data_IF_510035164611
#
_entry.id   IF_510035164611
#
_cell.length_a   1.000
_cell.length_b   1.000
_cell.length_c   1.000
_cell.angle_alpha   90.00
_cell.angle_beta   90.00
_cell.angle_gamma   90.00
#
_symmetry.space_group_name_H-M   'P 1'
#
loop_
_entity.id
_entity.type
_entity.pdbx_description
1 polymer ?
#
# COMPACT_ATOMS: atom_id res chain seq x y z
N UNK A 1 -46.92 18.90 64.78
CA UNK A 1 -45.38 19.46 64.35
C UNK A 1 -44.90 17.96 63.09
N UNK A 2 -45.62 18.67 61.77
CA UNK A 2 -45.36 17.89 60.55
C UNK A 2 -44.63 17.85 59.98
N UNK A 3 -43.54 17.78 59.97
CA UNK A 3 -41.99 18.41 58.57
C UNK A 3 -42.69 17.47 57.39
N UNK A 4 -43.08 18.50 56.61
CA UNK A 4 -42.79 17.29 54.86
C UNK A 4 -41.61 17.69 54.34
N UNK A 5 -41.32 16.41 53.91
CA UNK A 5 -39.86 16.16 53.41
C UNK A 5 -40.40 16.09 51.97
N UNK A 6 -39.98 17.40 51.15
CA UNK A 6 -40.12 17.40 49.55
C UNK A 6 -38.85 16.82 48.85
N UNK A 7 -39.18 15.47 48.71
CA UNK A 7 -38.16 14.85 47.65
C UNK A 7 -38.30 15.64 46.13
N UNK A 8 -36.97 16.54 46.20
CA UNK A 8 -36.43 16.90 44.69
C UNK A 8 -36.40 15.87 43.97
N UNK A 9 -37.22 15.28 42.86
CA UNK A 9 -36.66 14.48 41.88
C UNK A 9 -36.03 15.44 40.58
N UNK A 10 -34.56 15.48 40.60
CA UNK A 10 -33.99 15.68 39.44
C UNK A 10 -33.54 14.78 38.25
N UNK A 11 -34.47 14.67 37.43
CA UNK A 11 -33.88 14.17 36.40
C UNK A 11 -32.59 14.27 35.81
N UNK A 12 -31.85 13.83 35.98
CA UNK A 12 -30.79 13.72 35.21
C UNK A 12 -30.69 13.31 33.97
N UNK A 13 -30.85 14.04 32.92
CA UNK A 13 -30.67 13.38 31.41
C UNK A 13 -29.56 13.16 31.50
N UNK A 14 -28.92 11.82 31.10
CA UNK A 14 -27.91 11.34 30.26
C UNK A 14 -27.95 12.05 29.34
N UNK A 15 -27.38 13.41 28.58
CA UNK A 15 -26.99 13.17 26.95
C UNK A 15 -25.71 12.50 26.78
N UNK A 16 -26.61 11.04 26.25
CA UNK A 16 -25.54 10.31 25.40
C UNK A 16 -25.32 10.73 24.22
N UNK A 17 -24.05 12.10 24.46
CA UNK A 17 -23.32 12.49 23.19
C UNK A 17 -22.58 11.54 22.73
N UNK A 18 -23.47 10.40 21.98
CA UNK A 18 -22.98 9.39 21.13
C UNK A 18 -21.83 10.51 19.81
N UNK A 19 -20.86 10.45 20.87
CA UNK A 19 -19.75 10.68 19.33
C UNK A 19 -19.70 9.92 18.66
N UNK A 20 -20.52 10.05 17.24
CA UNK A 20 -20.36 8.84 16.30
C UNK A 20 -19.43 9.90 15.55
N UNK A 21 -17.99 9.11 16.26
CA UNK A 21 -16.64 9.07 15.56
C UNK A 21 -16.85 8.74 14.09
N UNK A 22 -17.02 9.85 13.31
CA UNK A 22 -16.90 9.71 11.81
C UNK A 22 -15.58 9.36 11.30
N UNK A 23 -14.84 8.13 12.14
CA UNK A 23 -13.89 8.00 11.35
C UNK A 23 -14.05 7.93 9.41
N UNK A 24 -13.46 9.25 9.14
CA UNK A 24 -13.33 9.00 7.40
C UNK A 24 -11.85 8.89 7.48
N UNK A 25 -12.04 7.51 7.19
CA UNK A 25 -10.66 6.56 6.41
C UNK A 25 -9.97 8.25 5.71
N UNK A 26 -8.82 8.38 6.06
CA UNK A 26 -8.17 9.75 5.73
C UNK A 26 -7.77 8.60 4.41
N UNK A 27 -8.17 9.13 3.38
CA UNK A 27 -8.04 8.81 1.97
C UNK A 27 -6.80 9.92 1.35
N UNK A 28 -6.21 9.74 1.38
CA UNK A 28 -4.89 10.82 0.40
C UNK A 28 -4.95 10.68 -0.51
N UNK A 29 -4.45 11.81 -1.32
CA UNK A 29 -3.83 11.38 -2.65
C UNK A 29 -2.66 12.06 -2.92
N UNK A 30 -1.59 12.72 -1.88
CA UNK A 30 -0.60 12.62 -1.56
C UNK A 30 -0.12 12.98 -0.04
N UNK A 31 0.64 11.98 -0.10
CA UNK A 31 1.19 11.59 1.37
C UNK A 31 3.10 11.69 1.04
N UNK A 32 3.58 12.71 2.31
CA UNK A 32 4.85 12.54 2.28
C UNK A 32 4.84 11.96 3.66
N UNK A 33 5.96 11.26 4.01
CA UNK A 33 6.68 10.16 5.03
C UNK A 33 8.00 10.80 4.94
N UNK A 34 8.71 10.44 6.50
CA UNK A 34 10.24 10.69 6.44
C UNK A 34 10.35 9.20 7.03
N UNK A 35 11.62 8.86 6.21
CA UNK A 35 11.70 7.29 6.40
C UNK A 35 13.51 7.49 6.99
N UNK A 36 13.50 7.69 8.31
CA UNK A 36 15.39 8.75 8.95
C UNK A 36 15.68 9.60 7.79
N UNK A 37 16.38 9.50 7.07
CA UNK A 37 17.26 10.49 6.24
C UNK A 37 16.46 10.71 5.23
N UNK A 38 15.62 10.52 4.85
CA UNK A 38 14.89 10.25 3.60
C UNK A 38 13.35 11.19 3.65
N UNK A 39 13.26 11.71 2.63
CA UNK A 39 11.67 12.06 2.52
C UNK A 39 10.95 11.40 1.70
N UNK A 40 9.93 10.77 1.83
CA UNK A 40 9.35 10.17 0.44
C UNK A 40 8.02 10.59 0.25
N UNK A 41 8.02 11.09 -1.15
CA UNK A 41 6.93 12.11 -1.68
C UNK A 41 6.31 10.71 -2.52
N UNK A 42 4.92 10.70 -2.51
CA UNK A 42 3.51 9.61 -2.89
C UNK A 42 2.58 10.67 -3.74
N UNK A 43 2.59 10.86 -4.82
CA UNK A 43 1.43 11.19 -5.40
C UNK A 43 0.59 10.36 -6.24
N UNK A 44 -0.30 9.97 -5.08
CA UNK A 44 -1.21 8.74 -6.05
C UNK A 44 -1.94 8.40 -7.45
N UNK A 45 -1.50 8.04 -7.96
CA UNK A 45 -1.96 8.00 -9.43
C UNK A 45 -3.52 8.37 -10.08
N UNK A 46 -4.40 8.67 -10.90
CA UNK A 46 -5.74 8.51 -11.12
C UNK A 46 -6.21 7.49 -10.68
N UNK A 47 -7.17 7.87 -9.98
CA UNK A 47 -8.23 6.19 -9.29
C UNK A 47 -7.34 5.60 -8.35
N UNK A 48 -6.41 6.19 -7.66
CA UNK A 48 -5.65 5.80 -6.43
C UNK A 48 -5.84 6.38 -5.79
N UNK A 49 -5.63 5.68 -3.77
CA UNK A 49 -5.33 6.68 -3.00
C UNK A 49 -4.56 5.90 -2.01
N UNK A 50 -3.54 6.41 -1.26
CA UNK A 50 -3.06 6.21 -0.23
C UNK A 50 -4.09 5.99 1.07
N UNK A 51 -4.23 4.71 1.48
CA UNK A 51 -5.04 4.14 2.77
C UNK A 51 -4.00 4.60 4.15
N UNK A 52 -4.56 5.55 5.02
CA UNK A 52 -3.48 6.13 5.73
C UNK A 52 -3.75 5.23 7.10
N UNK A 53 -5.10 4.47 7.03
CA UNK A 53 -5.28 3.22 8.23
C UNK A 53 -4.25 2.21 8.10
N UNK A 54 -3.69 1.88 6.88
CA UNK A 54 -2.92 0.65 6.34
C UNK A 54 -1.70 0.72 6.48
N UNK A 55 -1.12 2.08 6.25
CA UNK A 55 0.20 2.74 6.51
C UNK A 55 0.50 1.89 7.70
N UNK A 56 1.65 1.13 7.53
CA UNK A 56 2.51 0.74 9.18
C UNK A 56 4.34 1.20 8.57
N UNK A 57 4.95 1.87 9.58
CA UNK A 57 5.98 2.39 9.85
C UNK A 57 6.97 1.49 10.96
N UNK A 58 7.74 0.91 10.68
CA UNK A 58 8.70 -0.35 11.90
C UNK A 58 9.94 -0.40 11.12
N UNK A 59 10.70 -0.44 12.80
CA UNK A 59 12.10 -0.41 11.99
C UNK A 59 12.78 -0.32 10.71
N UNK A 60 12.86 0.89 10.44
CA UNK A 60 13.22 1.91 9.10
C UNK A 60 12.47 1.09 7.65
N UNK A 61 11.32 0.47 7.84
CA UNK A 61 10.45 -0.16 6.88
C UNK A 61 9.73 0.75 6.92
N UNK A 62 8.69 1.17 5.87
CA UNK A 62 7.61 1.81 5.27
C UNK A 62 6.81 1.00 4.21
N UNK A 63 5.82 0.87 5.09
CA UNK A 63 4.76 -0.32 4.36
C UNK A 63 3.57 0.85 4.10
N UNK A 64 3.06 1.31 2.44
CA UNK A 64 1.75 1.46 2.23
C UNK A 64 1.01 0.72 1.62
N UNK A 65 -0.15 1.10 1.72
CA UNK A 65 -1.27 0.66 0.52
C UNK A 65 -1.78 1.61 -0.02
N UNK A 66 -2.22 1.07 -1.12
CA UNK A 66 -2.99 1.98 -1.81
C UNK A 66 -4.08 1.30 -2.61
N UNK A 67 -5.10 1.59 -2.62
CA UNK A 67 -6.51 0.94 -3.18
C UNK A 67 -7.19 2.54 -4.16
N UNK A 68 -8.23 1.84 -5.05
CA UNK A 68 -9.06 2.48 -5.76
C UNK A 68 -9.93 3.19 -5.32
N UNK A 69 -10.20 4.44 -5.34
CA UNK A 69 -10.73 5.67 -4.82
C UNK A 69 -11.60 6.28 -6.08
N UNK A 70 -12.72 6.99 -5.80
CA UNK A 70 -13.08 8.30 -6.70
C UNK A 70 -13.28 9.70 -6.04
N UNK A 71 -13.33 10.42 -6.62
CA UNK A 71 -13.37 11.86 -6.11
C UNK A 71 -15.41 11.88 -6.09
N UNK A 72 -15.85 12.38 -5.21
CA UNK A 72 -17.32 12.72 -5.09
C UNK A 72 -17.58 14.22 -5.88
N UNK A 73 -18.41 14.06 -6.77
CA UNK A 73 -18.41 15.40 -7.49
C UNK A 73 -19.29 16.41 -6.67
N UNK A 74 -20.10 15.77 -5.81
CA UNK A 74 -20.70 17.13 -5.26
C UNK A 74 -20.09 17.11 -3.28
N UNK A 75 -19.36 16.49 -3.05
CA UNK A 75 -18.56 17.27 -1.58
C UNK A 75 -17.19 17.07 -1.80
N UNK A 76 -16.54 16.57 -2.78
CA UNK A 76 -14.83 16.74 -2.77
C UNK A 76 -13.93 15.95 -1.91
N UNK A 77 -15.15 15.16 -1.31
CA UNK A 77 -14.59 14.14 -0.60
C UNK A 77 -14.11 13.07 -1.52
N UNK A 78 -12.90 12.01 -1.40
CA UNK A 78 -12.51 11.05 -1.43
C UNK A 78 -13.46 9.45 -1.27
N UNK A 79 -13.58 8.95 -1.96
CA UNK A 79 -15.08 7.58 -2.03
C UNK A 79 -14.34 6.47 -2.08
N UNK A 80 -14.10 5.19 -1.12
CA UNK A 80 -13.25 3.97 -1.46
C UNK A 80 -14.46 3.18 -2.62
N UNK A 81 -13.78 2.78 -3.46
CA UNK A 81 -14.38 2.16 -4.81
C UNK A 81 -14.49 0.30 -4.17
N UNK A 82 -15.13 -0.83 -4.50
CA UNK A 82 -15.61 -1.97 -4.67
C UNK A 82 -13.80 -2.14 -4.91
N UNK A 83 -12.79 -3.02 -4.08
CA UNK A 83 -11.58 -3.00 -4.75
C UNK A 83 -11.28 -4.29 -5.26
N UNK A 84 -10.51 -3.73 -6.88
CA UNK A 84 -10.45 -4.45 -7.84
C UNK A 84 -8.96 -4.87 -7.72
N UNK A 85 -8.36 -4.12 -7.19
CA UNK A 85 -6.84 -3.99 -6.84
C UNK A 85 -6.49 -3.74 -5.84
N UNK A 86 -4.97 -4.48 -5.28
CA UNK A 86 -4.19 -3.59 -4.08
C UNK A 86 -3.17 -3.41 -4.00
N UNK A 87 -2.31 -2.16 -4.42
CA UNK A 87 -1.22 -2.29 -4.60
C UNK A 87 -0.57 -1.86 -3.22
N UNK A 88 0.82 -2.60 -2.77
CA UNK A 88 1.58 -2.39 -1.79
C UNK A 88 2.97 -1.59 -1.75
N UNK A 89 3.22 -0.71 -1.37
CA UNK A 89 4.82 0.20 -1.84
C UNK A 89 5.33 -0.12 -0.70
N UNK A 90 6.32 -0.67 -0.39
CA UNK A 90 7.24 -1.18 0.54
C UNK A 90 8.73 -0.34 0.37
N UNK A 91 9.31 0.18 1.34
CA UNK A 91 10.13 1.34 1.06
C UNK A 91 10.90 0.68 2.79
N UNK A 92 12.57 0.32 1.86
CA UNK A 92 13.32 -0.41 3.23
C UNK A 92 14.14 0.48 3.39
N UNK A 93 14.89 0.95 3.88
CA UNK A 93 16.44 1.51 4.30
C UNK A 93 17.38 -0.08 4.44
N UNK A 94 18.23 -0.01 3.72
CA UNK A 94 19.78 -0.55 3.99
C UNK A 94 20.85 0.37 4.02
N UNK A 95 21.48 0.49 4.77
CA UNK A 95 22.73 0.69 5.07
C UNK A 95 24.13 0.32 3.96
N UNK A 96 24.65 1.20 3.11
CA UNK A 96 25.29 0.31 2.31
C UNK A 96 24.85 0.07 1.17
N UNK A 97 23.55 -0.05 0.48
CA UNK A 97 23.13 -0.25 -0.77
C UNK A 97 23.33 0.36 -1.94
N UNK A 98 24.17 2.14 -1.48
CA UNK A 98 24.46 2.96 -2.33
C UNK A 98 25.33 2.30 -3.12
N UNK A 99 26.18 1.67 -2.76
CA UNK A 99 26.85 0.95 -3.08
C UNK A 99 26.65 0.33 -4.75
N UNK A 100 25.65 -0.12 -4.78
CA UNK A 100 24.82 -0.71 -6.06
C UNK A 100 23.87 0.22 -6.93
N UNK A 101 24.40 0.90 -7.68
CA UNK A 101 23.99 1.69 -8.71
C UNK A 101 22.29 1.03 -9.62
N UNK A 102 22.82 -0.02 -9.50
CA UNK A 102 21.11 -1.00 -10.24
C UNK A 102 20.82 -1.85 -9.10
N UNK A 103 19.97 -2.22 -9.40
CA UNK A 103 18.81 -3.21 -8.63
C UNK A 103 19.40 -4.66 -8.58
N UNK A 104 20.00 -4.38 -9.93
CA UNK A 104 20.51 -5.92 -10.99
C UNK A 104 21.92 -6.59 -9.88
N UNK A 105 22.81 -5.40 -9.68
CA UNK A 105 24.13 -5.06 -9.25
C UNK A 105 23.89 -5.64 -8.05
N UNK A 106 23.03 -5.17 -7.47
CA UNK A 106 22.51 -5.93 -5.68
C UNK A 106 22.12 -7.05 -5.55
N UNK A 107 21.63 -7.92 -6.75
CA UNK A 107 20.35 -8.92 -6.23
C UNK A 107 22.01 -9.51 -7.23
N UNK A 108 22.59 -8.99 -7.63
CA UNK A 108 24.01 -10.43 -8.48
C UNK A 108 24.65 -10.59 -6.82
N UNK A 109 24.63 -9.51 -5.94
CA UNK A 109 25.90 -9.13 -4.59
C UNK A 109 25.44 -9.85 -3.85
N UNK A 110 24.10 -10.87 -3.67
CA UNK A 110 23.51 -11.37 -2.81
C UNK A 110 23.52 -13.03 -3.03
N UNK A 111 24.62 -13.49 -4.21
CA UNK A 111 24.49 -14.77 -4.56
C UNK A 111 23.31 -15.43 -4.99
N UNK A 112 22.46 -15.12 -4.67
CA UNK A 112 21.13 -15.32 -5.52
C UNK A 112 20.53 -15.02 -7.00
N UNK A 113 19.73 -15.96 -7.79
CA UNK A 113 18.78 -15.42 -8.81
C UNK A 113 17.62 -15.09 -8.01
N UNK A 114 17.09 -14.22 -8.68
CA UNK A 114 15.73 -13.75 -8.82
C UNK A 114 14.70 -14.73 -8.25
N UNK A 115 15.25 -16.02 -9.22
CA UNK A 115 14.43 -17.16 -9.20
C UNK A 115 14.21 -18.43 -7.62
N UNK A 116 15.84 -18.14 -7.39
CA UNK A 116 16.13 -18.54 -5.86
C UNK A 116 15.38 -17.43 -4.66
N UNK A 117 15.58 -15.98 -4.42
CA UNK A 117 14.53 -15.72 -3.41
C UNK A 117 13.11 -15.60 -3.83
N UNK A 118 12.58 -15.48 -4.88
CA UNK A 118 11.15 -15.74 -4.88
C UNK A 118 10.90 -17.10 -5.06
N UNK A 119 11.44 -18.47 -4.88
CA UNK A 119 11.00 -19.45 -4.98
C UNK A 119 10.99 -19.65 -3.25
N UNK A 120 12.04 -19.06 -2.88
CA UNK A 120 11.77 -19.54 -0.92
C UNK A 120 10.72 -18.82 -0.27
N UNK A 121 10.11 -17.96 -1.02
CA UNK A 121 8.63 -17.30 -0.40
C UNK A 121 7.71 -18.15 -0.93
N UNK A 122 7.71 -19.37 -2.17
CA UNK A 122 6.83 -20.03 -2.36
C UNK A 122 5.95 -19.57 -3.79
N UNK A 123 7.12 -18.40 -4.27
CA UNK A 123 6.54 -17.65 -5.18
C UNK A 123 7.24 -18.28 -6.99
N UNK A 124 6.49 -18.35 -8.19
CA UNK A 124 7.29 -18.55 -9.70
C UNK A 124 7.38 -17.01 -10.13
N UNK A 125 8.59 -17.40 -10.18
CA UNK A 125 9.34 -15.88 -11.55
C UNK A 125 8.37 -16.45 -12.73
N UNK A 126 7.39 -15.81 -13.42
CA UNK A 126 7.28 -16.21 -14.96
C UNK A 126 7.96 -15.10 -15.90
N UNK A 127 8.20 -14.04 -15.55
CA UNK A 127 8.73 -12.88 -16.84
C UNK A 127 9.64 -11.73 -15.81
N UNK A 128 10.58 -11.61 -16.16
CA UNK A 128 11.43 -10.55 -15.72
C UNK A 128 12.01 -9.09 -16.93
N UNK A 129 11.85 -8.11 -16.61
CA UNK A 129 12.46 -6.89 -17.53
C UNK A 129 13.05 -5.84 -16.86
N UNK A 130 13.90 -5.37 -17.25
CA UNK A 130 14.46 -4.12 -16.63
C UNK A 130 14.10 -2.58 -17.67
N UNK A 131 13.42 -1.85 -16.52
CA UNK A 131 13.33 -0.36 -17.33
C UNK A 131 14.23 0.63 -16.56
N UNK A 132 14.94 1.32 -16.95
CA UNK A 132 15.68 2.33 -16.59
C UNK A 132 16.43 1.09 -14.63
N UNK A 133 16.13 2.06 -13.16
CA UNK A 133 16.83 1.30 -12.60
C UNK A 133 15.60 0.72 -11.93
N UNK A 134 14.39 -0.06 -12.50
CA UNK A 134 13.46 -0.64 -11.76
C UNK A 134 13.41 -2.38 -12.47
N UNK A 135 13.80 -2.77 -11.96
CA UNK A 135 13.30 -4.57 -12.28
C UNK A 135 11.95 -4.94 -12.05
N UNK A 136 10.97 -5.31 -13.57
CA UNK A 136 9.15 -5.67 -12.97
C UNK A 136 9.67 -6.71 -12.85
N UNK A 137 9.12 -7.54 -12.32
CA UNK A 137 9.19 -9.11 -12.71
C UNK A 137 7.05 -9.55 -11.85
N UNK A 138 7.16 -10.51 -13.40
CA UNK A 138 5.66 -11.22 -12.83
C UNK A 138 5.97 -12.46 -12.14
N UNK A 139 4.99 -12.73 -11.34
CA UNK A 139 4.91 -13.83 -10.51
C UNK A 139 3.95 -14.12 -10.47
N UNK A 140 3.81 -15.53 -9.95
CA UNK A 140 2.72 -16.35 -9.51
C UNK A 140 3.16 -16.92 -8.03
N UNK A 141 1.94 -17.50 -7.12
CA UNK A 141 1.81 -17.97 -6.44
C UNK A 141 1.73 -19.97 -6.67
N UNK A 142 2.72 -20.47 -5.82
CA UNK A 142 2.36 -21.96 -6.16
C UNK A 142 1.38 -22.74 -4.81
N UNK A 143 0.90 -22.10 -4.15
CA UNK A 143 -0.23 -22.48 -3.62
C UNK A 143 -1.35 -22.04 -3.02
N UNK A 144 -2.57 -21.82 -4.11
CA UNK A 144 -3.65 -20.97 -3.97
C UNK A 144 -4.22 -21.71 -1.96
N UNK A 145 -3.87 -20.38 -1.42
CA UNK A 145 -4.70 -20.41 0.13
C UNK A 145 -5.74 -19.75 -0.05
N UNK A 146 -7.00 -20.47 -0.72
CA UNK A 146 -8.20 -20.38 -0.69
C UNK A 146 -8.79 -19.46 0.14
N UNK A 147 -7.95 -18.44 1.03
CA UNK A 147 -8.32 -17.86 2.03
C UNK A 147 -8.24 -16.43 1.25
N UNK A 148 -7.75 -15.66 0.38
CA UNK A 148 -7.40 -14.23 -0.21
C UNK A 148 -7.86 -14.93 -1.66
N UNK A 149 -9.08 -14.03 -1.58
CA UNK A 149 -9.59 -13.97 -2.85
C UNK A 149 -8.85 -13.12 -4.18
N UNK A 150 -7.23 -13.39 -4.05
CA UNK A 150 -6.47 -12.72 -5.05
C UNK A 150 -5.92 -13.99 -5.99
N UNK A 151 -5.89 -12.82 -6.89
CA UNK A 151 -5.59 -14.11 -8.56
C UNK A 151 -4.08 -14.28 -8.37
N UNK A 152 -4.07 -15.90 -8.84
CA UNK A 152 -2.69 -16.26 -8.35
C UNK A 152 -1.60 -15.35 -8.97
N UNK A 153 -1.71 -14.37 -10.05
CA UNK A 153 -1.01 -13.50 -11.16
C UNK A 153 -0.51 -12.05 -9.93
N UNK A 154 0.19 -12.03 -10.26
CA UNK A 154 0.43 -10.76 -9.79
C UNK A 154 1.63 -10.13 -10.38
N UNK A 155 2.18 -8.51 -10.22
CA UNK A 155 3.10 -7.70 -10.47
C UNK A 155 3.73 -7.39 -9.25
N UNK A 156 5.59 -7.28 -9.44
CA UNK A 156 6.32 -6.64 -8.58
C UNK A 156 7.34 -6.01 -9.01
N UNK A 157 7.66 -4.83 -8.48
CA UNK A 157 9.13 -4.04 -8.89
C UNK A 157 10.25 -4.01 -7.56
N UNK A 158 11.04 -3.83 -8.37
CA UNK A 158 12.20 -3.28 -7.25
C UNK A 158 12.82 -2.55 -8.11
N UNK A 159 13.40 -1.69 -7.05
CA UNK A 159 14.12 -0.10 -7.59
C UNK A 159 15.13 0.24 -6.10
N UNK A 160 16.13 0.50 -6.63
CA UNK A 160 16.93 1.22 -5.03
C UNK A 160 17.32 2.68 -6.06
N UNK A 161 17.30 3.33 -4.42
CA UNK A 161 17.52 4.68 -4.59
C UNK A 161 18.19 5.34 -3.26
N UNK A 162 19.39 5.20 -3.59
CA UNK A 162 20.89 5.63 -2.39
C UNK A 162 20.47 4.33 -1.46
N UNK A 163 20.25 4.34 -0.23
CA UNK A 163 20.46 3.28 0.38
C UNK A 163 18.74 2.67 0.26
N UNK A 164 18.06 2.99 -0.19
CA UNK A 164 16.53 2.84 0.08
C UNK A 164 15.99 1.64 -0.99
N UNK A 165 15.70 0.65 -1.04
CA UNK A 165 14.97 -0.59 -1.74
C UNK A 165 13.59 -0.36 -1.83
N UNK A 166 12.93 0.21 -2.40
CA UNK A 166 11.50 -0.20 -3.10
C UNK A 166 10.91 -1.28 -3.77
N UNK A 167 10.23 -1.53 -3.08
CA UNK A 167 9.19 -3.16 -3.53
C UNK A 167 7.77 -2.31 -3.82
N UNK A 168 7.16 -2.86 -4.81
CA UNK A 168 6.35 -2.14 -5.02
C UNK A 168 5.01 -3.92 -5.98
N UNK A 169 4.38 -3.85 -5.20
CA UNK A 169 3.51 -5.31 -5.42
C UNK A 169 1.91 -5.05 -5.75
N UNK A 170 1.26 -5.29 -7.25
CA UNK A 170 0.15 -5.21 -7.76
C UNK A 170 -0.43 -6.16 -7.67
N UNK A 171 -1.78 -6.45 -7.05
CA UNK A 171 -2.63 -7.91 -6.38
C UNK A 171 -3.86 -7.49 -7.53
N UNK A 172 -4.45 -8.03 -8.41
CA UNK A 172 -5.85 -8.19 -8.45
C UNK A 172 -7.02 -9.26 -7.84
N UNK A 173 -8.03 -8.95 -7.17
CA UNK A 173 -8.53 -9.75 -7.03
C UNK A 173 -10.21 -10.24 -7.81
N UNK A 174 -9.32 -12.03 -7.46
CA UNK A 174 -10.77 -12.73 -8.27
C UNK A 174 -12.12 -12.54 -7.94
N UNK A 175 -12.85 -11.76 -7.98
CA UNK A 175 -14.08 -11.98 -7.83
C UNK A 175 -14.83 -12.46 -8.51
N UNK A 176 -15.77 -14.05 -8.86
CA UNK A 176 -16.58 -14.42 -9.70
C UNK A 176 -17.59 -13.90 -10.49
N UNK A 177 -18.23 -12.62 -9.96
CA UNK A 177 -18.89 -11.36 -10.99
C UNK A 177 -18.57 -10.20 -11.10
N UNK A 178 -17.23 -9.46 -10.90
CA UNK A 178 -16.47 -8.93 -11.23
C UNK A 178 -15.59 -7.96 -11.89
N UNK A 179 -15.59 -6.89 -11.91
CA UNK A 179 -14.49 -6.63 -13.54
C UNK A 179 -13.38 -6.87 -12.86
N UNK A 180 -12.86 -8.08 -13.60
CA UNK A 180 -11.78 -8.61 -13.59
C UNK A 180 -10.52 -7.79 -14.01
N UNK A 181 -9.63 -7.39 -13.28
CA UNK A 181 -8.81 -6.31 -14.03
C UNK A 181 -7.52 -7.31 -14.72
N UNK A 182 -7.25 -7.02 -16.07
CA UNK A 182 -6.46 -7.78 -16.95
C UNK A 182 -4.88 -7.87 -16.58
N UNK A 183 -4.13 -8.90 -16.36
CA UNK A 183 -2.98 -8.90 -16.29
C UNK A 183 -2.23 -7.58 -16.47
N UNK A 184 -2.68 -7.10 -17.98
CA UNK A 184 -2.03 -5.57 -17.88
C UNK A 184 -2.14 -4.35 -17.86
N UNK A 185 -3.67 -4.75 -17.23
CA UNK A 185 -4.07 -3.29 -16.66
C UNK A 185 -3.82 -3.07 -15.07
N UNK A 186 -3.14 -4.54 -14.20
CA UNK A 186 -2.41 -4.28 -13.29
C UNK A 186 -0.98 -3.98 -13.59
N UNK A 187 -0.47 -4.39 -14.30
CA UNK A 187 0.88 -3.68 -14.61
C UNK A 187 1.11 -2.20 -15.15
N UNK A 188 0.22 -1.53 -15.88
CA UNK A 188 0.23 -0.17 -15.98
C UNK A 188 -0.28 0.60 -14.94
N UNK A 189 -1.39 0.00 -14.21
CA UNK A 189 -1.36 0.57 -12.45
C UNK A 189 -0.23 0.77 -11.31
N UNK A 190 0.62 -0.54 -11.67
CA UNK A 190 2.17 -0.94 -11.10
C UNK A 190 2.93 0.59 -11.49
N UNK A 191 2.73 0.80 -13.27
CA UNK A 191 3.83 1.62 -14.04
C UNK A 191 3.27 2.79 -13.09
N UNK A 192 2.26 3.34 -13.24
CA UNK A 192 1.92 4.34 -12.81
C UNK A 192 2.04 4.54 -11.15
N UNK A 193 1.89 3.92 -10.54
CA UNK A 193 3.16 4.28 -8.92
C UNK A 193 4.20 3.99 -8.59
N UNK A 194 4.51 3.31 -9.98
CA UNK A 194 6.63 3.70 -9.58
C UNK A 194 6.88 5.20 -10.09
N UNK A 195 6.22 5.70 -11.29
CA UNK A 195 6.33 7.47 -11.54
C UNK A 195 5.84 8.22 -10.52
N UNK A 196 4.62 8.11 -9.64
CA UNK A 196 4.34 8.70 -8.58
C UNK A 196 5.27 8.93 -7.19
N UNK A 197 6.24 8.28 -7.42
CA UNK A 197 7.08 7.75 -5.99
C UNK A 197 8.37 8.93 -6.38
N UNK A 198 8.23 9.58 -5.54
CA UNK A 198 10.17 10.68 -5.33
C UNK A 198 10.61 10.03 -4.04
N UNK A 199 11.75 9.81 -4.29
CA UNK A 199 12.61 10.12 -2.64
C UNK A 199 13.64 10.76 -2.57
N UNK A 200 14.01 11.73 -1.62
CA UNK A 200 14.84 12.68 -1.55
C UNK A 200 15.79 12.48 -0.08
N UNK A 201 16.84 12.85 -0.26
CA UNK A 201 17.81 12.99 1.15
C UNK A 201 17.67 13.87 1.65
N UNK A 202 17.28 14.30 2.85
CA UNK A 202 17.07 15.31 4.03
C UNK A 202 18.55 15.40 4.41
#
# INVERSE_FOLDING_TARGET
MMFKIIKFFFPVSFLLMSCANNQSSDILKSAVYNLDDYEIIINSPKGLCVNSDLTSEKNKILVLILTECIRNQNSNQLIRRPISSLITVKFEQKPGLNKYPKIYDFIKSTGNSLNQIFNKSGQKVNKTYQKGNTIYISLSERSSSNDLETGNKFWRTLSVYDNVLVSISAYGFSKKNSNHLSYLELKDKLNSVVNSIKIKKI
#
